data_IF_923653403140
#
_entry.id   IF_923653403140
#
_cell.length_a   1.000
_cell.length_b   1.000
_cell.length_c   1.000
_cell.angle_alpha   90.00
_cell.angle_beta   90.00
_cell.angle_gamma   90.00
#
_symmetry.space_group_name_H-M   'P 1'
#
loop_
_entity.id
_entity.type
_entity.pdbx_description
1 polymer ?
#
# COMPACT_ATOMS: atom_id res chain seq x y z
N UNK A 1 -23.84 15.09 14.15
CA UNK A 1 -22.96 16.23 13.63
C UNK A 1 -21.96 15.07 12.67
N UNK A 2 -21.16 15.83 11.80
CA UNK A 2 -20.47 15.19 10.60
C UNK A 2 -19.12 15.08 11.33
N UNK A 3 -18.13 14.22 10.71
CA UNK A 3 -16.45 13.55 10.54
C UNK A 3 -16.13 13.47 9.11
N UNK A 4 -15.23 14.53 8.91
CA UNK A 4 -14.16 15.19 8.20
C UNK A 4 -13.33 14.35 8.46
N UNK A 5 -12.64 13.40 7.27
CA UNK A 5 -11.92 12.51 7.04
C UNK A 5 -10.70 12.98 6.10
N UNK A 6 -9.73 13.56 6.39
CA UNK A 6 -8.67 13.67 5.88
C UNK A 6 -7.89 12.50 5.46
N UNK A 7 -7.03 12.57 4.08
CA UNK A 7 -6.25 11.99 3.37
C UNK A 7 -5.40 12.37 2.56
N UNK A 8 -4.18 12.03 2.83
CA UNK A 8 -2.44 12.67 2.14
C UNK A 8 -2.33 11.22 0.64
N UNK A 9 -1.92 12.09 -0.45
CA UNK A 9 -0.76 10.69 -1.48
C UNK A 9 0.10 11.89 -1.87
N UNK A 10 1.25 11.51 -2.15
CA UNK A 10 2.70 11.82 -3.28
C UNK A 10 3.66 11.11 -4.08
N UNK A 11 3.23 11.67 -5.25
CA UNK A 11 3.66 11.39 -6.31
C UNK A 11 5.12 10.87 -6.38
N UNK A 12 5.18 9.66 -7.12
CA UNK A 12 6.72 9.04 -7.17
C UNK A 12 7.92 10.29 -7.00
N UNK A 13 8.52 11.23 -7.45
CA UNK A 13 8.87 12.10 -7.66
C UNK A 13 9.25 12.48 -5.62
N UNK A 14 8.58 12.28 -5.07
CA UNK A 14 8.21 12.27 -3.63
C UNK A 14 9.65 12.04 -3.29
N UNK A 15 11.05 12.31 -2.51
CA UNK A 15 11.68 11.77 -1.82
C UNK A 15 11.98 10.47 -1.09
N UNK A 16 10.97 10.06 -0.08
CA UNK A 16 10.30 8.89 0.25
C UNK A 16 10.11 8.13 -0.71
N UNK A 17 9.00 8.27 -1.38
CA UNK A 17 8.94 7.63 -2.58
C UNK A 17 9.63 6.93 -3.60
N UNK A 18 10.53 7.87 -3.77
CA UNK A 18 12.06 7.15 -4.71
C UNK A 18 12.81 6.21 -3.54
N UNK A 19 12.73 6.33 -2.27
CA UNK A 19 13.14 5.50 -1.48
C UNK A 19 13.07 3.92 -1.67
N UNK A 20 11.18 4.27 -1.47
CA UNK A 20 10.71 3.20 -1.45
C UNK A 20 10.42 2.11 -2.85
N UNK A 21 10.51 3.17 -3.83
CA UNK A 21 10.88 2.65 -5.40
C UNK A 21 12.21 1.75 -5.86
N UNK A 22 13.20 2.62 -5.36
CA UNK A 22 14.70 2.01 -5.69
C UNK A 22 14.73 0.39 -4.47
N UNK A 23 14.22 0.61 -3.35
CA UNK A 23 14.39 -0.65 -2.64
C UNK A 23 13.37 -1.93 -3.13
N UNK A 24 12.50 -1.63 -3.36
CA UNK A 24 11.53 -2.74 -4.09
C UNK A 24 12.05 -2.92 -5.51
N UNK A 25 12.31 -2.60 -6.38
CA UNK A 25 14.07 -2.54 -7.53
C UNK A 25 14.69 -3.50 -7.28
N UNK A 26 15.38 -3.23 -6.37
CA UNK A 26 16.40 -4.22 -5.79
C UNK A 26 15.94 -5.29 -5.20
N UNK A 27 14.77 -5.54 -4.66
CA UNK A 27 13.83 -6.41 -3.90
C UNK A 27 13.80 -7.25 -5.58
N UNK A 28 12.84 -7.09 -6.92
CA UNK A 28 12.32 -7.69 -7.66
C UNK A 28 13.79 -8.17 -8.21
N UNK A 29 14.34 -7.27 -8.75
CA UNK A 29 16.04 -7.49 -9.57
C UNK A 29 16.51 -9.17 -8.77
N UNK A 30 16.67 -8.89 -7.55
CA UNK A 30 17.18 -10.20 -6.74
C UNK A 30 15.83 -11.54 -6.15
N UNK A 31 14.94 -11.07 -6.07
CA UNK A 31 13.60 -11.79 -6.32
C UNK A 31 13.44 -13.06 -8.14
N UNK A 32 13.98 -12.30 -8.93
CA UNK A 32 13.77 -12.56 -10.26
C UNK A 32 14.53 -13.91 -10.55
N UNK A 33 16.05 -13.13 -10.04
CA UNK A 33 16.97 -14.61 -9.79
C UNK A 33 16.77 -15.46 -9.10
N UNK A 34 16.75 -15.18 -7.92
CA UNK A 34 16.79 -15.70 -6.55
C UNK A 34 15.04 -15.54 -5.36
N UNK A 35 13.67 -16.67 -6.25
CA UNK A 35 13.16 -16.25 -5.28
C UNK A 35 12.76 -16.66 -4.28
N UNK A 36 13.90 -17.18 -3.69
CA UNK A 36 14.14 -18.00 -2.33
C UNK A 36 14.91 -17.28 -1.14
N UNK A 37 15.44 -15.83 -1.67
CA UNK A 37 16.31 -14.90 -1.31
C UNK A 37 15.57 -13.76 0.10
N UNK A 38 16.27 -13.47 1.22
CA UNK A 38 16.35 -13.01 2.20
C UNK A 38 16.54 -11.53 1.64
N UNK A 39 15.78 -10.63 2.02
CA UNK A 39 15.95 -9.03 1.78
C UNK A 39 15.61 -8.00 2.55
N UNK A 40 16.59 -7.14 3.14
CA UNK A 40 15.67 -5.90 3.62
C UNK A 40 16.54 -4.96 3.45
N UNK A 41 15.91 -4.11 2.13
CA UNK A 41 16.85 -2.89 1.58
C UNK A 41 16.32 -1.34 2.18
N UNK A 42 17.40 -0.78 3.13
CA UNK A 42 16.64 0.76 3.03
C UNK A 42 17.51 1.48 2.82
N UNK A 43 16.79 2.43 1.80
CA UNK A 43 17.24 3.27 0.94
C UNK A 43 17.08 4.94 1.36
N UNK A 44 18.33 5.91 1.59
CA UNK A 44 17.94 7.66 2.03
C UNK A 44 18.67 8.30 0.56
N UNK A 45 17.70 9.16 -0.08
CA UNK A 45 18.07 10.05 -0.71
C UNK A 45 18.33 11.35 -0.50
N UNK A 46 19.26 11.85 -0.80
CA UNK A 46 19.80 13.25 -0.16
C UNK A 46 20.84 14.01 -0.59
N UNK A 47 20.36 15.31 -1.50
CA UNK A 47 21.20 16.29 -2.38
C UNK A 47 21.50 15.33 -3.51
N UNK A 48 22.64 15.00 -4.04
CA UNK A 48 22.94 14.56 -5.21
C UNK A 48 23.46 12.87 -4.29
N UNK A 49 22.99 12.48 -4.08
CA UNK A 49 23.41 11.13 -3.38
C UNK A 49 22.12 10.42 -2.82
N UNK A 50 22.18 9.18 -3.51
CA UNK A 50 21.46 8.23 -2.99
C UNK A 50 22.43 6.90 -2.02
N UNK A 51 22.17 6.29 -0.87
CA UNK A 51 22.73 5.81 0.26
C UNK A 51 22.01 4.46 -0.38
N UNK A 52 22.31 3.12 -0.38
CA UNK A 52 21.48 2.02 -0.33
C UNK A 52 22.33 0.74 1.19
N UNK A 53 21.41 0.49 2.04
CA UNK A 53 21.94 -0.35 2.70
C UNK A 53 20.96 -1.51 3.89
N UNK A 54 21.11 -2.27 4.16
CA UNK A 54 20.30 -3.28 4.93
C UNK A 54 21.10 -4.71 4.29
N UNK A 55 20.25 -5.63 4.97
CA UNK A 55 20.71 -7.08 4.94
C UNK A 55 19.92 -7.92 3.56
N UNK A 56 21.02 -8.52 2.97
CA UNK A 56 20.77 -9.41 1.51
C UNK A 56 21.32 -10.73 2.08
N UNK A 57 20.64 -11.97 2.02
CA UNK A 57 21.10 -13.23 1.76
C UNK A 57 20.25 -13.96 0.75
N UNK A 58 21.60 -13.92 -0.23
CA UNK A 58 20.91 -14.72 -1.42
C UNK A 58 21.90 -15.30 -2.42
N UNK A 59 21.81 -16.00 -3.37
CA UNK A 59 22.44 -17.03 -4.02
C UNK A 59 23.44 -16.35 -5.07
N UNK A 60 22.42 -15.26 -5.61
CA UNK A 60 23.06 -14.01 -6.55
C UNK A 60 23.56 -12.91 -5.65
N UNK A 61 24.36 -12.33 -6.93
CA UNK A 61 25.19 -10.56 -6.74
C UNK A 61 24.08 -9.54 -7.29
N UNK A 62 23.42 -8.84 -6.12
CA UNK A 62 22.77 -7.94 -6.08
C UNK A 62 23.18 -6.67 -7.58
N UNK A 63 22.55 -6.30 -8.26
CA UNK A 63 23.03 -5.19 -9.64
C UNK A 63 22.43 -3.79 -9.18
N UNK A 64 22.94 -3.51 -8.20
CA UNK A 64 21.96 -2.78 -7.14
C UNK A 64 22.73 -0.86 -7.91
N UNK A 65 23.11 -0.94 -8.97
CA UNK A 65 24.12 0.04 -9.45
C UNK A 65 23.04 0.46 -10.74
N UNK A 66 22.45 -1.10 -11.46
CA UNK A 66 21.47 -0.58 -12.45
C UNK A 66 19.87 -0.41 -11.94
N UNK A 67 19.38 -0.86 -11.00
CA UNK A 67 18.08 -0.90 -10.57
C UNK A 67 17.72 0.62 -10.32
N UNK A 68 18.29 1.85 -10.42
CA UNK A 68 17.86 3.31 -9.89
C UNK A 68 17.33 4.20 -10.78
N UNK A 69 16.64 3.80 -11.78
CA UNK A 69 15.98 4.37 -13.15
C UNK A 69 14.52 3.97 -13.50
N UNK A 70 13.78 5.28 -13.89
CA UNK A 70 12.25 4.83 -14.33
C UNK A 70 11.32 5.09 -13.65
N UNK A 71 9.84 4.81 -14.14
CA UNK A 71 8.53 5.44 -13.11
C UNK A 71 7.26 4.64 -13.76
N UNK A 72 6.07 5.20 -12.83
CA UNK A 72 4.81 4.18 -12.30
C UNK A 72 3.85 5.25 -12.22
N UNK A 73 2.58 4.59 -12.90
CA UNK A 73 1.24 5.76 -12.27
C UNK A 73 -0.05 4.75 -11.82
N UNK A 74 -0.64 5.33 -11.03
CA UNK A 74 -1.76 5.80 -10.42
C UNK A 74 -2.99 4.24 -10.22
N UNK A 75 -4.16 4.15 -9.73
CA UNK A 75 -4.74 5.17 -8.86
C UNK A 75 -6.00 4.60 -8.21
N UNK A 76 -7.04 5.07 -7.09
CA UNK A 76 -7.90 4.60 -6.00
C UNK A 76 -8.82 5.73 -5.80
N UNK A 77 -9.37 5.86 -4.61
CA UNK A 77 -11.11 5.73 -4.26
C UNK A 77 -10.41 6.04 -2.61
N UNK A 78 -11.06 7.85 -1.95
CA UNK A 78 -12.09 8.52 -2.54
C UNK A 78 -11.59 10.10 -1.52
N UNK A 79 -11.85 11.60 -1.87
CA UNK A 79 -11.00 12.12 -1.19
C UNK A 79 -12.45 13.75 -0.72
N UNK A 80 -11.94 14.19 -0.03
CA UNK A 80 -12.30 15.29 0.80
C UNK A 80 -12.10 17.12 0.34
N UNK A 81 -10.51 16.76 0.57
CA UNK A 81 -9.53 18.13 0.20
C UNK A 81 -8.96 18.05 -0.54
N UNK A 82 -8.30 18.18 -1.55
CA UNK A 82 -7.45 17.64 -2.83
C UNK A 82 -5.97 18.68 -2.80
N UNK A 83 -5.43 18.52 -1.80
CA UNK A 83 -3.92 19.54 -1.83
C UNK A 83 -2.85 18.38 -2.36
N UNK A 84 -2.41 19.19 -4.27
CA UNK A 84 -1.29 18.34 -4.98
C UNK A 84 -0.44 19.92 -4.77
N UNK A 85 0.65 19.39 -4.40
CA UNK A 85 1.87 20.21 -4.21
C UNK A 85 2.88 19.55 -5.84
N UNK A 86 3.19 19.79 -6.75
CA UNK A 86 4.03 19.57 -7.53
C UNK A 86 4.91 20.54 -8.08
N UNK A 87 5.91 20.16 -8.21
CA UNK A 87 7.39 20.81 -8.42
C UNK A 87 7.39 21.53 -10.04
N UNK A 88 7.45 22.24 -10.31
CA UNK A 88 7.39 23.51 -11.77
C UNK A 88 8.53 24.13 -12.05
N UNK A 89 9.11 24.05 -13.33
CA UNK A 89 9.93 24.97 -13.54
C UNK A 89 9.79 26.29 -13.04
N UNK A 90 10.39 27.58 -12.45
CA UNK A 90 10.55 28.55 -12.15
C UNK A 90 10.16 30.21 -13.28
N UNK A 91 9.29 29.58 -14.13
CA UNK A 91 8.89 30.70 -15.48
C UNK A 91 7.44 29.78 -15.64
N UNK A 92 7.04 28.88 -15.13
CA UNK A 92 5.40 28.12 -14.98
C UNK A 92 4.40 29.07 -14.24
N UNK A 93 3.46 29.67 -15.18
CA UNK A 93 2.69 30.14 -14.82
C UNK A 93 2.03 29.45 -13.81
N UNK A 94 1.27 30.28 -12.65
CA UNK A 94 0.84 29.39 -11.86
C UNK A 94 -0.80 28.90 -11.58
N UNK A 95 -1.28 30.16 -12.10
CA UNK A 95 -3.10 29.79 -12.90
C UNK A 95 -2.96 28.97 -13.56
N UNK A 96 -2.21 28.86 -14.75
CA UNK A 96 -2.18 27.92 -16.03
C UNK A 96 -1.63 26.23 -15.28
N UNK A 97 -0.61 26.11 -14.21
CA UNK A 97 -0.61 25.17 -13.75
C UNK A 97 -1.71 24.74 -13.14
N UNK A 98 -2.05 25.43 -12.19
CA UNK A 98 -3.78 24.84 -11.47
C UNK A 98 -4.85 24.87 -12.27
N UNK A 99 -4.80 25.24 -13.89
CA UNK A 99 -5.46 24.22 -14.67
C UNK A 99 -5.32 23.56 -14.93
N UNK A 100 -3.93 23.58 -15.31
CA UNK A 100 -3.61 21.82 -15.83
C UNK A 100 -3.84 20.70 -15.20
N UNK A 101 -3.09 21.09 -13.66
CA UNK A 101 -3.60 19.71 -12.54
C UNK A 101 -5.12 20.00 -11.88
N UNK A 102 -5.91 20.63 -12.15
CA UNK A 102 -7.27 20.38 -12.44
C UNK A 102 -7.94 19.52 -13.74
N UNK A 103 -7.42 19.88 -14.72
CA UNK A 103 -7.70 19.20 -15.85
C UNK A 103 -6.98 18.52 -16.03
N UNK A 104 -6.10 18.00 -16.02
CA UNK A 104 -5.07 16.20 -16.60
C UNK A 104 -4.75 15.94 -15.52
N UNK A 105 -5.14 16.30 -13.88
CA UNK A 105 -4.62 15.04 -12.94
C UNK A 105 -5.93 15.06 -12.32
N UNK A 106 -6.59 15.99 -11.73
CA UNK A 106 -7.80 15.85 -10.65
C UNK A 106 -9.35 15.41 -11.67
N UNK A 107 -9.28 15.91 -12.38
CA UNK A 107 -10.83 15.84 -13.45
C UNK A 107 -10.47 14.14 -14.39
N UNK A 108 -9.26 13.72 -15.04
CA UNK A 108 -9.09 12.17 -15.05
C UNK A 108 -9.25 11.71 -13.87
N UNK A 109 -8.93 11.50 -12.71
CA UNK A 109 -9.02 11.14 -11.28
C UNK A 109 -10.03 11.05 -10.97
N UNK A 110 -10.98 11.97 -10.83
CA UNK A 110 -12.21 12.11 -10.75
C UNK A 110 -13.26 10.79 -11.47
N UNK A 111 -12.90 10.73 -12.46
CA UNK A 111 -13.58 9.79 -13.50
C UNK A 111 -14.49 8.66 -12.94
N UNK A 112 -13.08 7.45 -12.98
CA UNK A 112 -13.47 6.52 -12.53
C UNK A 112 -13.80 6.09 -11.31
N UNK A 113 -13.68 6.55 -9.93
CA UNK A 113 -13.07 6.09 -8.85
C UNK A 113 -13.86 7.05 -7.56
N UNK A 114 -14.26 7.98 -8.09
CA UNK A 114 -13.77 9.21 -7.06
C UNK A 114 -14.83 11.02 -6.66
N UNK A 115 -15.93 10.36 -6.70
CA UNK A 115 -17.10 11.54 -6.77
C UNK A 115 -16.84 12.63 -5.57
N UNK A 116 -16.23 13.55 -6.32
CA UNK A 116 -15.51 14.49 -5.70
C UNK A 116 -16.94 15.66 -5.76
N UNK A 117 -17.16 16.60 -4.16
CA UNK A 117 -18.38 17.34 -3.94
C UNK A 117 -17.93 18.49 -4.84
N UNK A 118 -19.44 19.31 -5.19
CA UNK A 118 -19.24 20.98 -5.44
C UNK A 118 -18.47 21.46 -4.34
N UNK A 119 -18.47 21.17 -3.27
CA UNK A 119 -18.27 21.59 -2.53
C UNK A 119 -16.36 21.37 -1.64
N UNK A 120 -15.90 20.52 -2.85
CA UNK A 120 -14.63 19.66 -2.27
C UNK A 120 -13.19 21.01 -2.70
N UNK A 121 -12.89 21.39 -1.26
CA UNK A 121 -11.40 22.01 -1.34
C UNK A 121 -10.08 22.30 -2.36
N UNK A 122 -9.63 22.15 -3.51
CA UNK A 122 -8.45 21.89 -4.11
C UNK A 122 -7.65 22.82 -4.12
N UNK A 123 -6.44 22.76 -3.10
CA UNK A 123 -5.35 23.32 -2.78
C UNK A 123 -4.18 23.28 -3.46
N UNK A 124 -3.98 24.14 -4.53
CA UNK A 124 -2.70 23.57 -5.45
C UNK A 124 -1.39 24.55 -5.01
N UNK A 125 -0.56 23.96 -4.89
CA UNK A 125 0.94 24.35 -4.51
C UNK A 125 1.00 25.90 -3.56
N UNK A 126 0.02 25.42 -2.55
CA UNK A 126 -0.28 26.44 -0.93
C UNK A 126 0.54 26.81 -0.24
N UNK A 127 1.72 26.55 -0.59
CA UNK A 127 3.36 27.11 -0.21
C UNK A 127 3.67 28.18 -1.62
N UNK A 128 2.94 28.63 -2.20
CA UNK A 128 3.25 29.58 -3.80
C UNK A 128 4.53 28.33 -4.79
N UNK A 129 5.66 28.84 -5.07
CA UNK A 129 7.22 28.48 -5.48
C UNK A 129 7.41 27.33 -4.90
N UNK A 130 7.28 25.92 -6.00
CA UNK A 130 8.12 24.86 -5.45
C UNK A 130 9.26 24.38 -6.88
N UNK A 131 9.78 25.33 -6.99
CA UNK A 131 10.39 24.69 -8.37
C UNK A 131 11.99 23.93 -7.75
N UNK A 132 12.17 23.78 -6.65
CA UNK A 132 13.47 23.07 -6.00
C UNK A 132 12.32 21.98 -5.38
N UNK A 133 12.24 20.24 -6.20
CA UNK A 133 11.80 19.63 -5.16
C UNK A 133 13.08 18.08 -5.25
N UNK A 134 12.30 16.86 -5.27
CA UNK A 134 12.85 15.77 -4.97
C UNK A 134 14.31 15.72 -3.98
N UNK A 135 15.16 15.38 -4.12
CA UNK A 135 16.45 14.65 -3.10
C UNK A 135 16.88 16.03 -2.65
N UNK A 136 17.12 16.78 -3.56
CA UNK A 136 17.44 18.45 -3.78
C UNK A 136 17.12 19.33 -3.04
N UNK A 137 15.67 18.78 -2.35
CA UNK A 137 14.86 20.01 -1.11
C UNK A 137 14.83 19.51 0.23
N UNK A 138 14.33 17.68 0.07
CA UNK A 138 14.38 17.56 1.56
C UNK A 138 14.69 15.83 1.16
N UNK A 139 14.89 15.50 2.62
CA UNK A 139 15.69 13.60 2.46
C UNK A 139 14.81 12.53 2.43
N UNK A 140 14.63 11.81 1.28
CA UNK A 140 13.46 10.34 1.52
C UNK A 140 14.48 9.87 2.30
N UNK A 141 13.82 8.97 2.97
CA UNK A 141 13.96 7.43 3.61
C UNK A 141 12.90 6.69 3.14
N UNK A 142 12.90 5.28 2.76
CA UNK A 142 12.10 3.74 2.23
C UNK A 142 11.24 3.52 4.18
N UNK A 143 10.01 3.13 3.50
CA UNK A 143 8.99 3.16 4.62
C UNK A 143 8.85 4.60 5.95
N UNK A 144 8.95 5.50 5.00
CA UNK A 144 8.35 6.52 5.69
C UNK A 144 7.26 7.11 5.25
N UNK A 145 6.85 7.02 4.06
CA UNK A 145 5.29 7.33 3.63
C UNK A 145 4.14 6.66 3.74
N UNK A 146 4.02 5.68 4.82
CA UNK A 146 3.39 4.31 5.08
C UNK A 146 1.55 4.35 5.35
N UNK A 147 1.21 6.15 5.87
CA UNK A 147 0.07 6.24 5.41
C UNK A 147 -0.61 6.10 3.76
N UNK A 148 -0.35 6.84 3.26
CA UNK A 148 -0.15 6.59 1.68
C UNK A 148 -0.32 5.55 1.31
N UNK A 149 0.80 4.61 1.51
CA UNK A 149 1.03 3.26 1.20
C UNK A 149 0.17 1.99 1.44
N UNK A 150 -0.97 2.68 2.26
CA UNK A 150 -2.35 1.59 3.13
C UNK A 150 -4.00 2.29 2.95
N UNK A 151 -3.66 3.19 3.83
CA UNK A 151 -4.96 3.77 3.93
C UNK A 151 -5.44 5.23 4.01
N UNK A 152 -4.92 6.14 3.63
CA UNK A 152 -4.53 7.53 4.01
C UNK A 152 -5.12 8.15 5.59
N UNK A 153 -4.97 7.23 6.39
CA UNK A 153 -5.03 7.39 8.20
C UNK A 153 -6.16 7.18 8.19
N UNK A 154 -7.50 6.78 7.27
CA UNK A 154 -8.88 5.74 7.49
C UNK A 154 -9.13 4.79 8.45
N UNK A 155 -7.75 3.84 8.62
CA UNK A 155 -7.65 2.55 9.26
C UNK A 155 -6.18 2.60 9.98
N UNK A 156 -6.33 1.24 11.26
CA UNK A 156 -5.33 1.00 12.31
C UNK A 156 -4.30 0.63 11.19
N UNK A 157 -2.77 0.49 11.55
CA UNK A 157 -2.06 -0.69 10.92
C UNK A 157 -0.63 -0.78 12.46
N UNK A 158 0.36 -1.82 11.83
CA UNK A 158 1.23 -2.03 13.05
C UNK A 158 2.24 -1.53 12.79
N UNK A 159 2.09 -0.51 12.06
CA UNK A 159 3.97 0.09 11.68
C UNK A 159 4.69 -0.24 10.98
N UNK A 160 4.51 -1.32 10.52
CA UNK A 160 5.74 -1.98 9.71
C UNK A 160 5.64 -1.62 8.47
N UNK A 161 7.03 -1.01 7.65
CA UNK A 161 7.26 -0.67 6.33
C UNK A 161 7.44 -1.93 5.52
N UNK A 162 6.98 -1.70 3.84
CA UNK A 162 6.44 -2.65 3.37
C UNK A 162 7.58 -2.98 2.04
N UNK A 163 8.30 -1.39 1.65
CA UNK A 163 9.33 -1.73 0.65
C UNK A 163 10.58 -2.02 0.80
N UNK A 164 11.22 -3.06 0.09
CA UNK A 164 12.55 -3.69 -0.10
C UNK A 164 12.83 -4.63 0.95
N UNK A 165 11.34 -5.25 1.33
CA UNK A 165 11.36 -6.30 2.44
C UNK A 165 11.03 -7.86 1.44
N UNK A 166 11.07 -8.71 1.52
CA UNK A 166 11.41 -9.99 0.86
C UNK A 166 10.00 -10.58 1.70
N UNK A 167 9.37 -11.47 1.02
CA UNK A 167 7.93 -11.84 1.67
C UNK A 167 8.40 -12.58 2.92
N UNK A 168 9.01 -13.06 3.27
CA UNK A 168 8.76 -13.76 4.78
C UNK A 168 8.85 -12.51 5.74
N UNK A 169 9.11 -11.05 5.89
CA UNK A 169 8.52 -10.00 6.42
C UNK A 169 7.32 -9.83 6.48
N UNK A 170 6.54 -10.69 8.19
CA UNK A 170 5.25 -9.77 8.20
C UNK A 170 4.79 -9.03 8.07
N UNK A 171 5.17 -7.45 8.35
CA UNK A 171 4.91 -6.34 7.84
C UNK A 171 3.98 -6.29 6.81
N UNK A 172 4.82 -6.73 5.43
CA UNK A 172 3.91 -7.24 4.35
C UNK A 172 3.23 -7.85 3.72
N UNK A 173 3.50 -8.95 3.85
CA UNK A 173 2.69 -10.54 3.91
C UNK A 173 1.63 -10.20 4.62
N UNK A 174 1.43 -9.77 6.46
CA UNK A 174 0.36 -10.11 6.99
C UNK A 174 -0.45 -9.15 6.37
N UNK A 175 0.00 -7.73 5.89
CA UNK A 175 -1.17 -6.57 5.86
C UNK A 175 -1.52 -6.95 4.51
N UNK A 176 -1.09 -8.10 3.54
CA UNK A 176 -1.41 -8.09 2.11
C UNK A 176 -2.30 -9.13 2.58
N UNK A 177 -2.28 -10.10 3.66
CA UNK A 177 -3.23 -11.04 4.23
C UNK A 177 -4.76 -10.10 4.52
N UNK A 178 -4.34 -9.11 6.20
CA UNK A 178 -5.22 -8.69 6.70
C UNK A 178 -6.65 -8.02 5.48
N UNK A 179 -5.32 -7.18 4.30
CA UNK A 179 -6.25 -6.83 3.08
C UNK A 179 -7.03 -7.63 2.44
N UNK A 180 -6.75 -8.50 2.09
CA UNK A 180 -7.59 -9.78 1.32
C UNK A 180 -8.88 -10.09 2.00
N UNK A 181 -8.49 -10.60 3.22
CA UNK A 181 -9.76 -10.75 4.43
C UNK A 181 -10.77 -10.11 5.03
N UNK A 182 -10.72 -8.96 5.22
CA UNK A 182 -11.23 -7.05 4.73
C UNK A 182 -12.39 -7.10 3.73
N UNK A 183 -11.02 -7.16 2.91
CA UNK A 183 -11.84 -7.36 1.82
C UNK A 183 -12.98 -7.95 1.29
N UNK A 184 -12.45 -9.33 1.33
CA UNK A 184 -13.24 -11.00 1.36
C UNK A 184 -15.22 -10.72 1.80
N UNK A 185 -14.69 -9.71 3.11
CA UNK A 185 -16.02 -9.76 4.01
C UNK A 185 -16.92 -8.67 3.45
N UNK A 186 -16.25 -7.45 3.08
CA UNK A 186 -17.03 -6.15 2.51
C UNK A 186 -17.56 -6.84 0.86
N UNK A 187 -17.07 -7.08 0.01
CA UNK A 187 -17.30 -8.12 -1.15
C UNK A 187 -17.99 -9.04 -1.16
N UNK A 188 -18.14 -9.66 0.16
CA UNK A 188 -19.60 -10.88 0.51
C UNK A 188 -20.77 -9.76 0.87
N UNK A 189 -20.67 -8.75 0.63
CA UNK A 189 -21.76 -8.26 1.74
C UNK A 189 -21.96 -8.39 3.12
N UNK A 190 -20.86 -9.38 3.75
CA UNK A 190 -20.86 -9.75 5.09
C UNK A 190 -20.88 -8.13 6.26
N UNK A 191 -20.62 -7.18 5.64
CA UNK A 191 -20.28 -5.72 6.86
C UNK A 191 -20.38 -4.87 5.25
N UNK A 192 -20.39 -3.47 6.03
CA UNK A 192 -19.99 -2.37 4.81
C UNK A 192 -18.93 -2.24 5.32
N UNK A 193 -18.29 -1.80 6.22
CA UNK A 193 -16.50 -1.85 6.73
C UNK A 193 -15.82 -2.96 7.23
N UNK A 194 -14.51 -3.27 7.32
CA UNK A 194 -14.21 -4.39 8.27
C UNK A 194 -12.78 -4.21 8.47
N UNK A 195 -12.40 -4.06 9.60
CA UNK A 195 -11.15 -3.91 10.36
C UNK A 195 -10.24 -5.20 10.27
N UNK A 196 -9.21 -5.59 10.52
CA UNK A 196 -8.20 -6.79 10.64
C UNK A 196 -7.18 -6.59 10.98
N UNK A 197 -6.97 -7.34 12.24
CA UNK A 197 -5.82 -7.66 13.69
C UNK A 197 -4.93 -8.92 13.35
N UNK A 198 -3.80 -8.75 12.85
CA UNK A 198 -3.11 -10.28 12.78
C UNK A 198 -1.72 -9.76 13.24
N UNK A 199 -0.99 -10.36 14.40
CA UNK A 199 0.34 -10.40 14.95
C UNK A 199 1.19 -11.90 15.46
N UNK A 200 2.38 -11.52 14.80
CA UNK A 200 3.21 -13.06 15.17
C UNK A 200 4.05 -12.89 16.37
N UNK A 201 4.98 -13.32 17.02
CA UNK A 201 5.82 -13.29 17.69
C UNK A 201 7.61 -14.43 16.77
N UNK A 202 8.47 -13.53 17.13
CA UNK A 202 9.00 -13.85 16.12
C UNK A 202 9.90 -15.51 16.58
N UNK A 203 10.21 -16.35 15.42
CA UNK A 203 9.98 -17.61 15.80
C UNK A 203 9.03 -18.45 15.52
N UNK A 204 7.77 -18.02 15.86
CA UNK A 204 6.60 -18.37 15.70
C UNK A 204 5.91 -18.44 14.18
N UNK A 205 5.54 -19.39 13.38
CA UNK A 205 4.71 -19.65 12.19
C UNK A 205 3.05 -19.07 12.21
N UNK A 206 2.52 -19.43 13.24
CA UNK A 206 0.97 -19.34 13.68
C UNK A 206 1.13 -17.85 14.27
N UNK A 207 -0.20 -17.31 14.19
CA UNK A 207 -0.33 -16.08 14.59
C UNK A 207 -0.67 -16.01 16.34
N UNK A 208 -0.39 -14.52 17.24
CA UNK A 208 -0.58 -14.59 18.10
C UNK A 208 -1.29 -14.17 18.83
N UNK A 209 -2.15 -12.95 17.45
CA UNK A 209 -3.58 -12.86 17.74
C UNK A 209 -3.94 -12.87 16.23
N UNK A 210 -5.26 -13.17 16.16
CA UNK A 210 -5.85 -12.97 15.12
C UNK A 210 -7.55 -12.41 14.90
N UNK A 211 -8.07 -11.31 14.11
CA UNK A 211 -8.89 -10.46 14.93
C UNK A 211 -9.63 -10.03 13.64
N UNK A 212 -11.13 -9.64 13.81
CA UNK A 212 -12.03 -9.05 13.08
C UNK A 212 -12.71 -8.39 14.02
N UNK A 213 -12.93 -7.41 12.93
CA UNK A 213 -14.11 -5.60 13.37
C UNK A 213 -14.97 -4.95 12.49
N UNK A 214 -16.17 -5.37 12.81
CA UNK A 214 -16.53 -5.04 11.54
C UNK A 214 -17.55 -3.25 11.75
N UNK A 215 -16.97 -3.24 13.04
CA UNK A 215 -17.00 -1.67 13.42
C UNK A 215 -19.00 -1.82 13.44
N UNK A 216 -19.39 -2.81 14.16
CA UNK A 216 -20.95 -2.84 14.18
C UNK A 216 -22.01 -3.05 12.59
N UNK A 217 -21.27 -3.29 11.86
CA UNK A 217 -21.85 -2.77 10.32
C UNK A 217 -22.13 -4.61 9.63
N UNK A 218 -21.14 -5.64 10.89
CA UNK A 218 -21.47 -6.68 10.26
C UNK A 218 -23.21 -8.03 10.08
N UNK A 219 -23.23 -8.24 9.28
CA UNK A 219 -24.38 -9.74 9.65
C UNK A 219 -24.12 -10.68 10.57
N UNK A 220 -23.01 -11.06 10.70
CA UNK A 220 -22.66 -11.96 12.08
C UNK A 220 -21.58 -11.76 12.70
N UNK A 221 -22.01 -12.14 14.25
CA UNK A 221 -21.04 -11.09 14.98
C UNK A 221 -19.36 -11.61 14.59
N UNK A 222 -18.22 -10.86 15.11
CA UNK A 222 -16.83 -10.88 14.63
C UNK A 222 -16.43 -11.82 15.07
N UNK A 223 -17.27 -12.47 16.08
CA UNK A 223 -16.79 -14.24 16.67
C UNK A 223 -16.33 -15.29 15.08
N UNK A 224 -18.01 -15.50 14.98
CA UNK A 224 -18.13 -16.09 13.54
C UNK A 224 -17.26 -15.89 12.62
N UNK A 225 -17.21 -14.51 12.38
CA UNK A 225 -16.54 -13.98 11.16
C UNK A 225 -15.13 -14.42 11.23
N UNK A 226 -14.57 -13.83 12.81
CA UNK A 226 -12.90 -14.44 12.93
C UNK A 226 -12.88 -15.92 12.78
N UNK A 227 -14.02 -16.70 13.31
CA UNK A 227 -13.64 -18.43 13.02
C UNK A 227 -13.58 -18.55 11.27
N UNK A 228 -14.79 -18.27 11.05
CA UNK A 228 -14.73 -18.53 10.00
C UNK A 228 -13.53 -18.39 8.56
N UNK A 229 -12.85 -17.35 8.83
CA UNK A 229 -11.51 -16.07 8.16
C UNK A 229 -10.59 -17.47 8.58
N UNK A 230 -9.99 -17.94 9.64
CA UNK A 230 -9.03 -18.53 10.45
C UNK A 230 -9.26 -19.65 9.66
N UNK A 231 -10.45 -20.18 8.81
CA UNK A 231 -10.41 -21.55 8.59
C UNK A 231 -10.35 -21.44 6.97
N UNK A 232 -10.55 -20.66 6.63
CA UNK A 232 -10.70 -20.65 5.19
C UNK A 232 -9.57 -19.97 4.51
N UNK A 233 -8.85 -18.91 5.33
CA UNK A 233 -7.56 -18.14 4.90
C UNK A 233 -5.76 -18.27 5.67
N UNK A 234 -4.83 -18.70 4.71
CA UNK A 234 -4.04 -19.56 5.35
C UNK A 234 -2.86 -18.68 6.37
N UNK A 235 -3.48 -18.53 7.93
CA UNK A 235 -2.64 -17.61 8.66
C UNK A 235 -1.52 -17.50 8.92
N UNK A 236 -0.42 -18.86 8.27
CA UNK A 236 0.87 -18.93 8.44
C UNK A 236 1.53 -17.70 7.60
N UNK A 237 3.02 -17.73 7.69
CA UNK A 237 3.54 -16.67 6.64
C UNK A 237 4.15 -17.62 5.28
N UNK A 238 4.40 -18.87 5.30
CA UNK A 238 4.49 -19.43 4.17
C UNK A 238 3.48 -19.78 3.65
N UNK A 239 2.10 -20.24 3.82
CA UNK A 239 0.96 -20.25 3.31
C UNK A 239 0.48 -18.72 2.47
N UNK A 240 0.46 -17.79 3.15
CA UNK A 240 0.34 -16.43 3.03
C UNK A 240 1.56 -16.18 1.65
N UNK A 241 2.60 -16.75 1.48
CA UNK A 241 3.51 -16.39 0.60
C UNK A 241 2.91 -17.37 -0.76
N UNK A 242 2.81 -18.52 -0.55
CA UNK A 242 2.52 -19.23 -1.81
C UNK A 242 0.95 -19.06 -1.93
N UNK A 243 -0.13 -18.85 -1.42
CA UNK A 243 -1.46 -18.31 -1.85
C UNK A 243 -1.23 -17.11 -2.71
N UNK A 244 -0.46 -15.92 -1.76
CA UNK A 244 -0.52 -14.58 -2.98
C UNK A 244 1.01 -14.57 -3.90
N UNK A 245 1.27 -15.60 -4.04
CA UNK A 245 2.33 -15.95 -5.06
C UNK A 245 3.70 -14.97 -5.07
N UNK A 246 3.54 -14.13 -3.84
CA UNK A 246 4.76 -13.31 -3.48
C UNK A 246 6.26 -13.51 -3.45
N UNK A 247 6.84 -14.94 -4.06
CA UNK A 247 8.12 -15.23 -4.60
C UNK A 247 8.10 -14.65 -6.07
N UNK A 248 7.30 -13.95 -6.37
CA UNK A 248 7.44 -13.62 -7.60
C UNK A 248 7.74 -12.07 -7.49
N UNK A 249 8.99 -11.57 -8.66
CA UNK A 249 9.19 -10.00 -8.96
C UNK A 249 7.53 -9.03 -9.10
N UNK A 250 7.68 -7.84 -9.23
CA UNK A 250 6.43 -6.94 -9.50
C UNK A 250 6.60 -6.16 -7.91
N UNK A 251 6.88 -5.68 -6.85
CA UNK A 251 6.96 -5.89 -5.87
C UNK A 251 7.77 -4.01 -6.26
N UNK A 252 7.91 -3.41 -7.08
CA UNK A 252 8.27 -2.08 -7.78
C UNK A 252 7.08 -1.43 -8.03
N UNK A 253 5.63 -1.85 -8.87
CA UNK A 253 4.61 -1.47 -9.56
C UNK A 253 3.85 -0.98 -8.19
N UNK A 254 3.82 -0.84 -7.34
CA UNK A 254 2.79 -0.62 -5.68
C UNK A 254 3.72 -0.23 -5.20
N UNK A 255 5.04 0.05 -5.15
CA UNK A 255 5.54 1.03 -4.33
C UNK A 255 5.15 2.34 -3.97
N UNK A 256 4.21 3.01 -5.14
CA UNK A 256 3.88 4.28 -5.54
C UNK A 256 2.43 3.79 -5.71
N UNK A 257 1.97 5.35 -5.32
CA UNK A 257 0.39 5.11 -5.45
C UNK A 257 -0.62 4.12 -4.66
N UNK A 258 -0.04 3.64 -3.80
CA UNK A 258 -0.48 2.47 -2.67
C UNK A 258 -0.40 1.46 -2.95
N UNK A 259 -0.40 0.40 -1.95
CA UNK A 259 -0.18 -1.23 -1.99
C UNK A 259 -1.66 -1.64 -2.29
N UNK A 260 -2.51 -1.08 -2.12
CA UNK A 260 -4.13 -1.52 -2.18
C UNK A 260 -4.74 -0.73 -2.98
N UNK A 261 -6.09 -1.52 -3.10
CA UNK A 261 -7.34 -0.87 -4.31
C UNK A 261 -6.85 -1.27 -5.62
N UNK A 262 -5.66 -2.10 -6.20
CA UNK A 262 -5.61 -1.53 -7.67
C UNK A 262 -6.15 -3.48 -8.03
N UNK A 263 -6.35 -3.57 -9.19
CA UNK A 263 -6.90 -4.47 -9.77
C UNK A 263 -6.14 -5.12 -10.45
N UNK A 264 -6.29 -6.56 -10.39
CA UNK A 264 -5.59 -7.98 -10.44
C UNK A 264 -4.46 -8.36 -9.83
N UNK A 265 -4.29 -7.61 -8.45
CA UNK A 265 -3.41 -8.18 -7.43
C UNK A 265 -3.89 -9.11 -6.92
N UNK A 266 -2.79 -10.60 -5.87
CA UNK A 266 -3.82 -11.60 -5.43
C UNK A 266 -4.30 -11.07 -4.15
N UNK A 267 -4.06 -9.91 -3.11
CA UNK A 267 -4.57 -9.65 -1.92
C UNK A 267 -5.83 -8.36 -2.00
N UNK A 268 -5.93 -8.60 -3.78
CA UNK A 268 -7.06 -8.08 -4.18
C UNK A 268 -8.34 -8.65 -4.67
N UNK A 269 -7.95 -9.93 -4.87
CA UNK A 269 -8.87 -11.18 -5.19
C UNK A 269 -10.02 -11.56 -4.39
N UNK A 270 -10.60 -10.82 -3.80
CA UNK A 270 -11.38 -10.95 -2.64
C UNK A 270 -12.74 -12.46 -3.31
N UNK A 271 -13.20 -11.92 -4.27
CA UNK A 271 -14.15 -12.79 -5.19
C UNK A 271 -13.79 -14.12 -5.43
N UNK A 272 -12.27 -14.90 -5.39
CA UNK A 272 -11.99 -15.99 -4.97
C UNK A 272 -12.69 -16.67 -3.94
N UNK A 273 -12.90 -15.93 -2.93
CA UNK A 273 -12.96 -17.08 -1.41
C UNK A 273 -14.21 -16.72 -0.44
N UNK A 274 -14.99 -15.91 -1.47
CA UNK A 274 -16.72 -15.70 -1.27
C UNK A 274 -17.65 -16.79 -0.72
N UNK A 275 -17.50 -17.87 -1.51
CA UNK A 275 -18.01 -18.98 -0.86
C UNK A 275 -17.46 -19.20 -0.55
N UNK A 276 -16.44 -19.80 0.32
CA UNK A 276 -15.85 -20.58 0.55
C UNK A 276 -16.00 -19.53 1.95
N UNK A 277 -15.52 -18.34 2.44
CA UNK A 277 -16.12 -17.64 4.01
C UNK A 277 -17.45 -17.74 4.21
N UNK A 278 -18.69 -17.52 3.25
CA UNK A 278 -19.88 -17.99 3.61
C UNK A 278 -20.84 -19.72 4.09
N UNK A 279 -19.81 -20.48 3.38
CA UNK A 279 -19.98 -21.88 3.87
C UNK A 279 -18.90 -22.10 4.97
N UNK A 280 -18.26 -21.71 5.62
CA UNK A 280 -17.65 -21.51 6.45
C UNK A 280 -18.31 -21.25 7.98
N UNK A 281 -19.12 -19.99 7.53
CA UNK A 281 -19.89 -18.88 8.47
C UNK A 281 -20.88 -19.80 9.07
N UNK A 282 -21.50 -20.43 7.98
CA UNK A 282 -22.49 -21.42 8.50
C UNK A 282 -22.73 -22.82 9.31
N UNK A 283 -20.96 -23.11 9.56
CA UNK A 283 -20.31 -23.85 10.24
C UNK A 283 -19.94 -23.69 11.47
N UNK A 284 -19.89 -22.02 11.73
CA UNK A 284 -19.67 -21.76 13.50
C UNK A 284 -20.84 -20.74 14.14
N UNK A 285 -22.11 -20.78 12.96
CA UNK A 285 -23.50 -20.30 13.21
C UNK A 285 -24.20 -21.56 13.91
N UNK A 286 -24.18 -22.53 13.57
CA UNK A 286 -24.63 -24.05 14.42
C UNK A 286 -24.13 -24.95 15.23
#
# INVERSE_FOLDING_TARGET
MSVTKTAEAVCIGHPDKLCDLIADTILDDILYEDPAARVAVEVMASGHRVIVTGEITSKVRPRIRESVRYDAAGSPVAVETVVVSIQHDAAKDLDELAAEVKTLIVAPARKPYLPISANTEILINPSDMFTVGGPKADTGLTGRKLMVDTYGGLGPRGGGAFSGKDPSKVDRTGAYLARLIARTIVDARLATECQMAISYAIGKADPVAFQIDTLGTGEYSDQILTKAAAEVFPLRPGGIIDALNLRKPGFTRYSTYGHFGHTGLHWENSFAHVDALKKAITRHEG
#
